data_IF_998213452292
#
_entry.id   IF_998213452292
#
_cell.length_a   1.000
_cell.length_b   1.000
_cell.length_c   1.000
_cell.angle_alpha   90.00
_cell.angle_beta   90.00
_cell.angle_gamma   90.00
#
_symmetry.space_group_name_H-M   'P 1'
#
loop_
_entity.id
_entity.type
_entity.pdbx_description
1 polymer ?
#
# COMPACT_ATOMS: atom_id res chain seq x y z
N UNK A 1 6.31 -28.15 -8.23
CA UNK A 1 5.50 -27.03 -8.26
C UNK A 1 5.41 -25.99 -7.08
N UNK A 2 5.99 -24.57 -7.39
CA UNK A 2 6.15 -23.94 -6.46
C UNK A 2 4.78 -23.06 -6.46
N UNK A 3 4.22 -23.30 -4.88
CA UNK A 3 2.83 -22.92 -4.86
C UNK A 3 2.89 -21.23 -4.77
N UNK A 4 2.83 -20.40 -5.68
CA UNK A 4 2.50 -18.87 -5.97
C UNK A 4 1.53 -18.91 -4.51
N UNK A 5 2.15 -18.29 -3.87
CA UNK A 5 1.61 -17.48 -2.30
C UNK A 5 0.25 -16.38 -2.98
N UNK A 6 -0.79 -16.57 -2.75
CA UNK A 6 -1.88 -15.54 -3.34
C UNK A 6 -1.73 -14.95 -2.06
N UNK A 7 -1.61 -13.60 -2.88
CA UNK A 7 -1.64 -11.98 -2.52
C UNK A 7 -3.39 -11.48 -1.96
N UNK A 8 -2.80 -11.53 -0.30
CA UNK A 8 -3.85 -11.20 0.63
C UNK A 8 -3.67 -9.48 0.68
N UNK A 9 -4.95 -8.81 0.95
CA UNK A 9 -5.61 -7.43 1.83
C UNK A 9 -4.58 -7.64 2.96
N UNK A 10 -4.97 -8.53 3.86
CA UNK A 10 -3.95 -8.51 5.17
C UNK A 10 -2.43 -8.74 5.21
N UNK A 11 -1.78 -9.16 3.95
CA UNK A 11 -0.78 -9.51 3.74
C UNK A 11 -0.18 -8.04 3.35
N UNK A 12 -0.92 -7.47 2.34
CA UNK A 12 -0.09 -5.97 1.86
C UNK A 12 -0.07 -5.17 3.41
N UNK A 13 -1.28 -5.22 4.25
CA UNK A 13 -1.21 -4.50 5.41
C UNK A 13 -0.32 -4.93 6.06
N UNK A 14 0.27 -5.84 6.48
CA UNK A 14 1.31 -6.76 7.66
C UNK A 14 2.23 -6.37 6.91
N UNK A 15 2.79 -5.73 5.41
CA UNK A 15 3.95 -5.60 5.10
C UNK A 15 4.33 -4.26 4.67
N UNK A 16 3.20 -3.69 4.74
CA UNK A 16 3.43 -1.97 4.55
C UNK A 16 2.95 -0.90 5.38
N UNK A 17 2.33 -1.53 6.28
CA UNK A 17 1.28 -0.76 6.94
C UNK A 17 2.28 0.32 8.50
N UNK A 18 3.64 -0.54 8.86
CA UNK A 18 4.46 0.00 9.19
C UNK A 18 5.36 1.33 8.64
N UNK A 19 5.36 1.33 7.67
CA UNK A 19 6.05 2.15 6.49
C UNK A 19 5.41 3.53 6.41
N UNK A 20 4.28 3.12 5.86
CA UNK A 20 2.91 3.97 5.41
C UNK A 20 2.79 4.90 6.52
N UNK A 21 2.16 4.31 7.77
CA UNK A 21 2.16 5.24 9.06
C UNK A 21 2.72 5.77 9.68
N UNK A 22 4.11 5.63 9.30
CA UNK A 22 5.04 6.74 9.87
C UNK A 22 5.32 7.70 9.12
N UNK A 23 5.22 7.47 7.91
CA UNK A 23 5.11 8.97 6.76
C UNK A 23 3.60 9.64 7.11
N UNK A 24 2.76 9.03 7.01
CA UNK A 24 1.65 9.51 7.34
C UNK A 24 1.26 10.14 8.67
N UNK A 25 2.14 10.02 9.46
CA UNK A 25 2.08 10.33 11.26
C UNK A 25 0.97 9.75 11.74
N UNK A 26 0.70 8.48 11.48
CA UNK A 26 -0.41 7.77 12.50
C UNK A 26 -0.06 6.29 13.40
N UNK A 27 -0.81 5.99 13.58
CA UNK A 27 -0.93 4.53 14.43
C UNK A 27 -0.50 3.38 12.85
N UNK A 28 -0.28 2.27 12.79
CA UNK A 28 -0.46 0.96 11.60
C UNK A 28 -1.67 0.93 11.24
N UNK A 29 -2.42 0.52 10.08
CA UNK A 29 -3.60 0.14 9.90
C UNK A 29 -3.67 -1.46 9.73
N UNK A 30 -4.90 -1.59 10.62
CA UNK A 30 -5.29 -2.98 10.34
C UNK A 30 -6.22 -3.29 9.51
N UNK A 31 -6.80 -2.31 9.08
CA UNK A 31 -8.14 -2.67 8.22
C UNK A 31 -7.66 -2.12 6.70
N UNK A 32 -8.33 -2.83 5.57
CA UNK A 32 -8.44 -1.84 4.60
C UNK A 32 -8.57 -0.63 4.17
N UNK A 33 -9.48 0.06 4.68
CA UNK A 33 -10.45 1.33 4.94
C UNK A 33 -8.91 2.51 5.58
N UNK A 34 -8.54 1.85 6.26
CA UNK A 34 -7.63 2.72 7.26
C UNK A 34 -6.42 2.94 6.45
N UNK A 35 -6.10 1.89 6.04
CA UNK A 35 -4.64 1.57 5.52
C UNK A 35 -4.67 2.33 3.95
N UNK A 36 -5.38 2.42 3.07
CA UNK A 36 -5.88 3.38 2.05
C UNK A 36 -6.08 4.59 2.27
N UNK A 37 -6.35 5.04 3.58
CA UNK A 37 -6.30 6.27 3.71
C UNK A 37 -5.06 6.83 4.15
N UNK A 38 -4.28 5.79 4.35
CA UNK A 38 -3.10 6.11 5.15
C UNK A 38 -2.08 6.34 3.80
N UNK A 39 -2.30 5.56 2.67
CA UNK A 39 -1.81 5.20 1.56
C UNK A 39 -1.46 6.96 0.86
N UNK A 40 -2.66 7.51 0.74
CA UNK A 40 -3.20 8.80 0.46
C UNK A 40 -2.19 10.14 1.60
N UNK A 41 -2.67 10.04 2.37
CA UNK A 41 -1.85 11.04 3.38
C UNK A 41 -0.56 10.82 3.03
N UNK A 42 0.64 9.80 3.21
CA UNK A 42 1.44 9.24 2.70
C UNK A 42 1.78 9.66 1.65
N UNK A 43 1.45 9.47 0.26
CA UNK A 43 1.14 10.25 -0.91
C UNK A 43 1.23 11.70 -0.80
N UNK A 44 1.01 12.62 -0.11
CA UNK A 44 1.22 13.62 -0.18
C UNK A 44 2.09 14.54 0.91
N UNK A 45 2.61 13.38 1.72
CA UNK A 45 3.78 14.04 2.38
C UNK A 45 5.01 13.08 1.95
N UNK A 46 5.06 12.46 0.94
CA UNK A 46 6.20 12.06 -0.17
C UNK A 46 6.16 13.01 -0.73
N UNK A 47 5.57 13.74 -1.63
CA UNK A 47 5.59 14.93 -3.09
C UNK A 47 6.06 16.16 -2.14
N UNK A 48 5.60 16.04 -0.69
CA UNK A 48 6.21 17.50 -0.07
C UNK A 48 7.30 17.14 0.25
N UNK A 49 7.73 16.05 0.23
CA UNK A 49 9.34 16.22 0.77
C UNK A 49 9.87 15.58 -1.31
N UNK A 50 9.64 15.64 -1.75
CA UNK A 50 10.39 15.46 -2.92
C UNK A 50 10.47 13.93 -3.57
N UNK A 51 10.09 13.15 -2.86
CA UNK A 51 9.53 11.84 -2.70
C UNK A 51 9.00 11.23 -3.75
N UNK A 52 9.23 10.78 -4.60
CA UNK A 52 8.13 10.11 -6.52
C UNK A 52 7.96 9.09 -5.88
N UNK A 53 6.64 8.99 -6.42
CA UNK A 53 5.71 7.25 -6.09
C UNK A 53 4.21 7.70 -6.07
N UNK A 54 4.07 8.82 -5.08
CA UNK A 54 2.45 9.23 -4.80
C UNK A 54 1.62 8.16 -5.60
N UNK A 55 1.66 8.48 -6.82
CA UNK A 55 0.57 8.08 -8.07
C UNK A 55 0.46 7.07 -8.14
N UNK A 56 1.59 6.25 -7.89
CA UNK A 56 1.37 4.80 -7.75
C UNK A 56 1.15 4.12 -6.70
N UNK A 57 1.04 5.08 -5.26
CA UNK A 57 0.81 4.94 -3.96
C UNK A 57 -0.58 4.85 -3.82
N UNK A 58 -1.32 5.92 -4.65
CA UNK A 58 -3.11 6.36 -4.84
C UNK A 58 -3.35 4.84 -5.99
N UNK A 59 -2.61 4.65 -6.64
CA UNK A 59 -3.55 3.28 -7.90
C UNK A 59 -3.30 2.32 -7.11
N UNK A 60 -2.12 2.17 -6.36
CA UNK A 60 -2.07 0.71 -4.71
C UNK A 60 -3.12 0.89 -4.51
N UNK A 61 -4.00 1.87 -3.86
CA UNK A 61 -4.89 2.14 -2.71
C UNK A 61 -5.84 1.95 -3.37
N UNK A 62 -5.97 2.20 -4.77
CA UNK A 62 -7.58 2.05 -5.40
C UNK A 62 -7.63 0.49 -5.66
N UNK A 63 -6.91 -0.25 -6.58
CA UNK A 63 -6.39 -1.45 -6.53
C UNK A 63 -6.80 -2.83 -5.07
N UNK A 64 -6.30 -2.04 -3.96
CA UNK A 64 -6.47 -2.85 -3.12
C UNK A 64 -7.72 -2.54 -2.22
N UNK A 65 -8.49 -1.36 -2.47
CA UNK A 65 -10.14 -1.25 -2.42
C UNK A 65 -10.79 -2.23 -3.59
N UNK A 66 -10.46 -1.80 -4.43
CA UNK A 66 -11.37 -2.82 -4.98
C UNK A 66 -11.20 -3.98 -5.03
N UNK A 67 -10.13 -4.39 -4.90
CA UNK A 67 -9.50 -6.11 -4.63
C UNK A 67 -10.73 -6.89 -3.31
N UNK A 68 -10.33 -5.94 -1.87
CA UNK A 68 -10.88 -6.15 -0.82
C UNK A 68 -12.40 -6.08 -1.12
N UNK A 69 -13.13 -5.56 -1.72
CA UNK A 69 -14.29 -5.64 -2.18
C UNK A 69 -15.41 -6.16 -3.03
N UNK A 70 -14.49 -7.13 -3.95
CA UNK A 70 -14.43 -7.47 -5.04
C UNK A 70 -15.35 -8.70 -4.57
N UNK A 71 -16.62 -9.29 -5.49
CA UNK A 71 -17.07 -10.79 -4.84
C UNK A 71 -16.69 -11.70 -5.32
N UNK A 72 -15.70 -11.70 -6.96
CA UNK A 72 -15.44 -12.59 -7.71
C UNK A 72 -14.02 -13.00 -7.39
N UNK A 73 -13.60 -14.35 -7.24
CA UNK A 73 -12.03 -14.51 -6.36
C UNK A 73 -11.18 -14.11 -7.41
N UNK A 74 -11.07 -14.44 -8.61
CA UNK A 74 -10.53 -14.11 -9.69
C UNK A 74 -10.16 -12.99 -9.98
N UNK A 75 -11.37 -11.90 -9.97
CA UNK A 75 -11.19 -10.44 -10.23
C UNK A 75 -10.33 -10.12 -9.10
N UNK A 76 -10.90 -10.03 -7.58
CA UNK A 76 -10.03 -10.55 -6.55
C UNK A 76 -8.72 -10.41 -6.45
N UNK A 77 -8.43 -11.68 -6.76
CA UNK A 77 -6.76 -12.63 -6.99
C UNK A 77 -6.10 -11.46 -7.74
N UNK A 78 -6.60 -11.05 -8.70
CA UNK A 78 -5.76 -9.94 -10.14
C UNK A 78 -5.66 -8.42 -9.50
N UNK A 79 -6.95 -8.28 -8.54
CA UNK A 79 -6.77 -6.66 -8.20
C UNK A 79 -5.64 -6.82 -6.92
N UNK A 80 -5.44 -7.79 -6.04
CA UNK A 80 -4.52 -7.64 -4.72
C UNK A 80 -3.21 -7.83 -5.83
N UNK A 81 -3.21 -8.59 -6.54
CA UNK A 81 -1.96 -8.67 -7.19
C UNK A 81 -1.20 -7.69 -7.61
N UNK A 82 -2.28 -6.64 -8.20
CA UNK A 82 -1.79 -5.47 -8.97
C UNK A 82 -1.36 -4.12 -7.99
N UNK A 83 -2.39 -4.17 -6.37
CA UNK A 83 -1.89 -3.49 -5.65
C UNK A 83 -0.76 -3.87 -4.81
N UNK A 84 -0.33 -5.18 -4.93
CA UNK A 84 1.61 -5.45 -4.94
C UNK A 84 2.46 -5.28 -5.40
N UNK A 85 1.99 -4.84 -6.36
CA UNK A 85 2.99 -4.62 -7.82
C UNK A 85 3.37 -2.64 -7.86
N UNK A 86 2.23 -2.19 -7.67
CA UNK A 86 2.18 -0.64 -7.45
C UNK A 86 2.74 -0.07 -5.80
N UNK A 87 2.23 -1.15 -4.77
CA UNK A 87 3.17 -1.23 -3.50
C UNK A 87 4.41 -1.91 -3.59
N UNK A 88 4.93 -1.77 -4.14
CA UNK A 88 6.01 -3.15 -4.23
C UNK A 88 7.28 -2.12 -3.59
N UNK A 89 7.57 -0.73 -3.87
CA UNK A 89 8.24 0.60 -3.07
C UNK A 89 7.78 1.25 -2.05
N UNK A 90 7.00 0.75 -1.22
CA UNK A 90 6.48 1.75 -0.20
C UNK A 90 7.30 1.94 0.58
N UNK A 91 8.23 0.84 1.02
CA UNK A 91 9.24 0.52 2.08
C UNK A 91 9.95 1.23 2.31
N UNK A 92 10.68 1.56 0.56
CA UNK A 92 11.75 2.00 0.07
C UNK A 92 11.50 3.65 0.09
N UNK A 93 10.18 4.05 0.05
CA UNK A 93 10.34 5.15 -0.24
C UNK A 93 10.05 5.37 1.27
N UNK A 94 9.28 5.08 2.11
CA UNK A 94 9.03 4.97 3.63
C UNK A 94 10.43 5.31 4.47
N UNK A 95 11.66 4.84 4.04
CA UNK A 95 13.16 4.89 4.31
C UNK A 95 13.81 5.77 4.26
N UNK A 96 13.38 6.28 2.67
CA UNK A 96 14.07 7.50 2.01
C UNK A 96 13.70 8.79 2.90
N UNK A 97 12.43 8.92 3.03
CA UNK A 97 11.49 9.53 3.89
C UNK A 97 11.75 9.75 5.46
N UNK A 98 12.19 8.77 6.17
CA UNK A 98 12.94 8.77 7.77
C UNK A 98 14.18 9.66 7.49
N UNK A 99 14.97 9.30 6.10
CA UNK A 99 16.48 9.66 6.49
C UNK A 99 16.29 11.51 6.29
N UNK A 100 15.26 11.80 6.11
CA UNK A 100 14.99 13.42 5.73
C UNK A 100 14.62 14.05 6.44
N UNK A 101 14.40 13.42 7.93
CA UNK A 101 14.28 14.08 8.95
C UNK A 101 15.58 14.29 10.30
#
# INVERSE_FOLDING_TARGET
>A
MTATKTVTADDLIARYADGIAFVAEETPATTVSDFTYQLEVAAENFEAAGINGGDELETGAQYLADGAGATDDTKRAVLLAQAAEYLARANDMADEYRLML
#
